data_IF_820382920587
#
_entry.id   IF_820382920587
#
_cell.length_a   1.000
_cell.length_b   1.000
_cell.length_c   1.000
_cell.angle_alpha   90.00
_cell.angle_beta   90.00
_cell.angle_gamma   90.00
#
_symmetry.space_group_name_H-M   'P 1'
#
loop_
_entity.id
_entity.type
_entity.pdbx_description
1 polymer ?
#
# COMPACT_ATOMS: atom_id res chain seq x y z
N UNK A 1 -34.90 80.79 -37.21
CA UNK A 1 -33.71 80.22 -37.74
C UNK A 1 -32.58 80.69 -36.48
N UNK A 2 -31.73 80.16 -36.12
CA UNK A 2 -30.83 80.66 -35.32
C UNK A 2 -31.42 81.36 -33.80
N UNK A 3 -30.42 81.15 -32.88
CA UNK A 3 -29.59 80.39 -32.33
C UNK A 3 -29.03 80.67 -30.89
N UNK A 4 -28.60 79.54 -29.85
CA UNK A 4 -28.21 79.25 -28.87
C UNK A 4 -28.56 80.58 -27.62
N UNK A 5 -28.00 80.53 -26.50
CA UNK A 5 -27.54 79.94 -25.31
C UNK A 5 -28.33 79.84 -23.85
N UNK A 6 -27.89 79.38 -22.17
CA UNK A 6 -26.19 79.01 -21.82
C UNK A 6 -26.27 78.79 -20.71
N UNK A 7 -25.55 77.79 -20.45
CA UNK A 7 -25.17 77.65 -18.44
C UNK A 7 -26.20 77.06 -17.90
N UNK A 8 -25.33 76.62 -16.61
CA UNK A 8 -25.00 75.23 -16.33
C UNK A 8 -24.84 74.44 -14.82
N UNK A 9 -24.85 72.95 -15.01
CA UNK A 9 -24.47 72.20 -14.28
C UNK A 9 -24.62 72.10 -12.06
N UNK A 10 -25.57 71.43 -11.84
CA UNK A 10 -25.89 71.38 -10.54
C UNK A 10 -25.21 70.09 -9.80
N UNK A 11 -24.86 70.17 -8.48
CA UNK A 11 -24.58 69.14 -6.87
C UNK A 11 -25.31 70.02 -5.84
N UNK A 12 -25.46 68.96 -4.88
CA UNK A 12 -26.80 69.04 -4.08
C UNK A 12 -26.86 69.32 -2.79
N UNK A 13 -27.78 69.60 -2.06
CA UNK A 13 -27.78 69.78 -0.41
C UNK A 13 -29.25 68.48 -0.15
N UNK A 14 -28.78 67.63 0.96
CA UNK A 14 -28.80 67.26 1.88
C UNK A 14 -29.94 67.54 3.05
N UNK A 15 -30.14 66.52 4.65
CA UNK A 15 -31.36 66.91 5.61
C UNK A 15 -32.36 66.65 5.41
N UNK A 16 -32.99 65.41 6.57
CA UNK A 16 -33.91 65.08 7.02
C UNK A 16 -35.40 65.22 6.35
N UNK A 17 -36.57 64.93 7.18
CA UNK A 17 -36.64 63.32 8.01
C UNK A 17 -37.51 62.50 8.55
N UNK A 18 -38.17 62.54 9.43
CA UNK A 18 -38.58 61.15 10.18
C UNK A 18 -40.57 61.54 10.05
N UNK A 19 -41.10 60.16 9.88
CA UNK A 19 -42.69 59.74 10.23
C UNK A 19 -42.42 57.96 10.30
N UNK A 20 -43.50 57.83 11.06
CA UNK A 20 -44.00 56.54 11.69
C UNK A 20 -45.26 56.21 10.92
N UNK A 21 -45.39 55.18 9.72
CA UNK A 21 -47.42 55.39 9.35
C UNK A 21 -47.61 53.41 10.55
N UNK A 22 -49.29 53.08 10.55
CA UNK A 22 -49.73 52.84 11.20
C UNK A 22 -50.62 51.16 11.21
N UNK A 23 -50.46 50.33 12.10
CA UNK A 23 -51.29 49.05 12.50
C UNK A 23 -52.72 48.97 11.06
N UNK A 24 -53.07 47.57 11.12
CA UNK A 24 -54.46 47.42 10.02
C UNK A 24 -54.27 45.86 10.33
N UNK A 25 -55.69 45.57 10.74
CA UNK A 25 -56.43 44.48 10.58
C UNK A 25 -57.41 43.90 9.40
N UNK A 26 -57.61 42.53 9.56
CA UNK A 26 -57.69 41.83 8.44
C UNK A 26 -58.77 41.69 7.53
N UNK A 27 -58.01 41.01 6.56
CA UNK A 27 -59.50 40.47 5.25
C UNK A 27 -59.70 38.77 5.20
N UNK A 28 -61.02 38.59 5.05
CA UNK A 28 -61.24 36.94 5.19
C UNK A 28 -60.45 36.18 4.12
N UNK A 29 -59.84 34.60 4.40
CA UNK A 29 -59.35 33.92 3.89
C UNK A 29 -60.17 33.64 2.58
N UNK A 30 -59.25 32.69 1.80
CA UNK A 30 -59.80 32.16 0.32
C UNK A 30 -59.16 30.62 0.67
N UNK A 31 -60.59 30.34 0.09
CA UNK A 31 -60.01 28.64 0.55
C UNK A 31 -58.78 28.24 -0.79
N UNK A 32 -58.27 27.09 -0.07
CA UNK A 32 -57.29 26.10 -0.83
C UNK A 32 -57.48 24.75 -0.70
N UNK A 33 -56.58 24.09 -1.60
CA UNK A 33 -57.06 22.38 -1.40
C UNK A 33 -56.49 21.73 -0.55
N UNK A 34 -56.97 20.49 0.10
CA UNK A 34 -56.21 20.22 1.31
C UNK A 34 -54.86 19.30 0.45
N UNK A 35 -53.96 19.14 1.46
CA UNK A 35 -53.00 18.06 1.01
C UNK A 35 -52.38 17.40 2.59
N UNK A 36 -52.39 16.43 3.24
CA UNK A 36 -52.48 16.63 4.81
C UNK A 36 -50.49 16.56 5.18
N UNK A 37 -50.16 17.25 5.86
CA UNK A 37 -48.91 17.37 6.02
C UNK A 37 -49.17 16.51 7.75
N UNK A 38 -47.97 15.57 8.11
CA UNK A 38 -47.98 15.15 9.40
C UNK A 38 -46.53 15.11 9.95
N UNK A 39 -45.85 16.29 10.82
CA UNK A 39 -45.06 16.56 11.27
C UNK A 39 -45.49 15.82 12.72
N UNK A 40 -44.57 14.61 13.22
CA UNK A 40 -44.80 14.45 14.15
C UNK A 40 -42.90 14.27 14.86
N UNK A 41 -42.72 14.43 16.22
CA UNK A 41 -41.09 14.53 16.55
C UNK A 41 -40.65 13.41 16.52
N UNK A 42 -39.36 13.42 16.04
CA UNK A 42 -38.26 12.12 15.90
C UNK A 42 -37.75 11.99 17.07
N UNK A 43 -37.60 10.82 18.25
CA UNK A 43 -37.04 10.43 19.72
C UNK A 43 -35.79 10.01 19.35
N UNK A 44 -34.79 10.25 20.12
CA UNK A 44 -33.30 9.96 19.49
C UNK A 44 -33.21 8.79 19.34
N UNK A 45 -31.90 8.46 18.21
CA UNK A 45 -31.74 7.23 17.87
C UNK A 45 -30.46 6.68 19.05
N UNK A 46 -31.21 6.05 20.14
CA UNK A 46 -30.04 5.26 21.18
C UNK A 46 -31.29 4.39 22.54
N UNK A 47 -30.97 3.55 21.04
CA UNK A 47 -32.11 2.21 22.01
C UNK A 47 -32.47 1.31 21.40
N UNK A 48 -32.09 0.13 20.53
CA UNK A 48 -32.70 -1.22 20.15
C UNK A 48 -31.61 -1.92 20.24
N UNK A 49 -31.88 -2.71 21.02
CA UNK A 49 -31.25 -4.21 20.62
C UNK A 49 -31.26 -4.94 19.70
N UNK A 50 -30.38 -5.16 19.52
CA UNK A 50 -30.17 -6.28 18.02
C UNK A 50 -29.34 -7.79 18.30
N UNK A 51 -29.98 -8.46 19.54
CA UNK A 51 -29.60 -9.90 19.72
C UNK A 51 -30.82 -10.67 20.09
N UNK A 52 -31.31 -11.44 19.53
CA UNK A 52 -32.62 -12.12 20.05
C UNK A 52 -31.44 -13.20 20.77
N UNK A 53 -31.62 -13.91 21.37
CA UNK A 53 -31.33 -15.12 21.98
C UNK A 53 -31.84 -16.25 21.27
N UNK A 54 -31.01 -17.00 20.49
CA UNK A 54 -31.71 -18.45 19.55
C UNK A 54 -32.45 -19.44 20.59
N UNK A 55 -31.97 -19.16 22.32
CA UNK A 55 -33.23 -20.14 23.07
C UNK A 55 -34.53 -19.72 23.19
N UNK A 56 -34.97 -18.74 22.33
CA UNK A 56 -36.55 -18.32 22.52
C UNK A 56 -37.39 -18.13 21.25
N UNK A 57 -36.76 -18.32 20.03
CA UNK A 57 -37.39 -19.08 18.97
C UNK A 57 -38.34 -20.63 19.41
N UNK A 58 -39.31 -21.07 19.74
CA UNK A 58 -39.85 -22.19 19.32
C UNK A 58 -40.37 -22.74 18.27
N UNK A 59 -39.57 -22.92 16.96
CA UNK A 59 -40.02 -23.18 15.87
C UNK A 59 -39.21 -24.82 15.81
N UNK A 60 -39.59 -25.85 15.81
CA UNK A 60 -39.37 -27.19 15.74
C UNK A 60 -39.11 -27.94 14.78
N UNK A 61 -38.21 -27.20 14.00
CA UNK A 61 -37.02 -27.71 12.48
C UNK A 61 -36.52 -29.31 13.23
N UNK A 62 -37.00 -30.24 12.72
CA UNK A 62 -36.34 -31.85 12.60
C UNK A 62 -34.60 -31.43 12.52
N UNK A 63 -33.97 -31.83 13.46
CA UNK A 63 -32.37 -32.16 13.02
C UNK A 63 -32.21 -33.34 11.82
N UNK A 64 -31.50 -33.24 11.27
CA UNK A 64 -31.05 -34.57 10.34
C UNK A 64 -30.38 -36.24 10.90
N UNK A 65 -31.07 -37.19 10.84
CA UNK A 65 -30.68 -37.89 11.29
C UNK A 65 -29.06 -38.23 11.62
N UNK A 66 -28.49 -38.02 10.92
CA UNK A 66 -27.16 -38.42 10.67
C UNK A 66 -26.81 -37.69 11.73
N UNK A 67 -26.86 -36.34 12.69
CA UNK A 67 -26.47 -35.93 13.41
C UNK A 67 -26.89 -36.48 14.93
N UNK A 68 -27.77 -37.19 14.70
CA UNK A 68 -27.86 -37.93 16.60
C UNK A 68 -27.71 -39.40 15.99
N UNK A 69 -26.67 -40.28 15.05
CA UNK A 69 -26.49 -41.28 15.25
C UNK A 69 -25.40 -41.82 16.15
N UNK A 70 -25.25 -42.71 16.94
CA UNK A 70 -24.31 -43.13 17.67
C UNK A 70 -23.30 -43.56 17.48
N UNK A 71 -21.76 -43.09 17.92
CA UNK A 71 -20.70 -43.39 17.29
C UNK A 71 -20.28 -44.95 17.38
N UNK A 72 -19.87 -46.16 16.55
CA UNK A 72 -19.70 -46.81 16.97
C UNK A 72 -18.46 -47.34 17.59
N UNK A 73 -17.75 -47.94 18.49
CA UNK A 73 -16.50 -48.02 19.47
C UNK A 73 -16.05 -48.66 19.04
N UNK A 74 -15.30 -48.73 17.55
CA UNK A 74 -14.10 -49.24 16.96
C UNK A 74 -13.39 -48.30 15.64
N UNK A 75 -11.87 -47.87 16.41
CA UNK A 75 -11.06 -47.90 15.31
C UNK A 75 -11.03 -47.60 13.94
N UNK A 76 -9.85 -46.28 13.83
CA UNK A 76 -9.84 -45.53 12.04
C UNK A 76 -9.42 -46.76 11.17
N UNK A 77 -9.92 -46.92 10.26
CA UNK A 77 -9.34 -48.16 9.49
C UNK A 77 -8.49 -47.51 8.89
N UNK A 78 -7.22 -48.93 9.21
CA UNK A 78 -5.78 -48.31 7.60
C UNK A 78 -6.15 -49.67 6.80
N UNK A 79 -5.67 -48.76 6.01
CA UNK A 79 -6.11 -49.70 4.68
C UNK A 79 -4.41 -50.91 4.09
N UNK A 80 -4.91 -51.78 3.79
CA UNK A 80 -4.15 -53.02 3.69
C UNK A 80 -2.95 -52.76 2.91
N UNK A 81 -1.88 -53.73 2.98
CA UNK A 81 -0.66 -53.96 3.02
C UNK A 81 -1.03 -54.50 1.02
N UNK A 82 -0.21 -53.86 -0.68
CA UNK A 82 0.07 -54.74 -1.60
C UNK A 82 0.87 -55.74 -1.34
N UNK A 83 0.28 -57.34 -1.79
CA UNK A 83 1.40 -58.23 -1.47
C UNK A 83 2.26 -58.43 -2.97
N UNK A 84 3.42 -58.61 -2.70
CA UNK A 84 4.50 -58.64 -3.75
C UNK A 84 4.45 -59.79 -4.23
N UNK A 85 4.40 -60.19 -5.46
CA UNK A 85 4.56 -61.26 -6.15
C UNK A 85 5.94 -62.11 -7.11
N UNK A 86 6.25 -62.73 -6.50
CA UNK A 86 8.24 -63.04 -7.34
C UNK A 86 7.42 -64.01 -9.03
N UNK A 87 8.40 -63.21 -9.81
CA UNK A 87 8.20 -63.85 -11.16
C UNK A 87 9.37 -63.39 -11.69
N UNK A 88 10.21 -64.24 -12.31
CA UNK A 88 11.04 -64.50 -13.42
C UNK A 88 10.56 -64.91 -14.78
N UNK A 89 11.29 -64.41 -15.82
CA UNK A 89 12.49 -64.26 -16.07
C UNK A 89 13.15 -63.64 -17.37
N UNK A 90 14.06 -63.65 -18.21
CA UNK A 90 14.75 -62.34 -18.52
C UNK A 90 15.24 -61.83 -19.59
N UNK A 91 15.77 -60.70 -20.33
CA UNK A 91 16.35 -60.27 -20.99
C UNK A 91 15.38 -59.57 -22.67
N UNK A 92 16.44 -59.03 -23.56
CA UNK A 92 17.53 -58.65 -23.66
C UNK A 92 18.04 -57.46 -23.84
N UNK A 93 19.39 -57.31 -23.58
CA UNK A 93 20.28 -56.31 -24.49
C UNK A 93 20.50 -54.74 -24.57
N UNK A 94 21.70 -54.84 -23.87
CA UNK A 94 22.09 -53.12 -24.03
C UNK A 94 23.66 -53.27 -24.33
N UNK A 95 24.11 -52.85 -25.23
CA UNK A 95 25.39 -52.22 -26.02
C UNK A 95 26.56 -51.56 -24.59
N UNK A 96 27.59 -51.83 -24.67
CA UNK A 96 28.70 -51.53 -24.16
C UNK A 96 29.29 -50.38 -24.35
N UNK A 97 29.82 -49.19 -23.48
CA UNK A 97 30.66 -48.56 -23.53
C UNK A 97 32.21 -48.69 -23.28
N UNK A 98 32.88 -47.58 -24.30
CA UNK A 98 34.26 -47.77 -24.12
C UNK A 98 35.29 -47.27 -23.22
N UNK A 99 36.87 -48.05 -22.88
CA UNK A 99 37.80 -47.46 -21.96
C UNK A 99 38.47 -46.21 -21.91
N UNK A 100 38.97 -46.01 -21.06
CA UNK A 100 39.86 -44.40 -21.31
C UNK A 100 40.83 -44.43 -21.89
N UNK A 101 41.77 -43.88 -22.67
CA UNK A 101 43.29 -44.49 -23.31
C UNK A 101 43.91 -43.09 -22.76
N UNK A 102 45.11 -43.54 -22.05
CA UNK A 102 45.78 -42.63 -21.39
C UNK A 102 46.86 -42.21 -22.61
N UNK A 103 46.67 -41.15 -23.01
CA UNK A 103 47.71 -40.05 -23.61
C UNK A 103 48.14 -38.74 -23.40
N UNK A 104 49.86 -38.89 -22.58
CA UNK A 104 50.58 -38.12 -22.90
C UNK A 104 50.37 -36.74 -22.35
N UNK A 105 50.54 -36.44 -21.22
CA UNK A 105 50.97 -34.92 -20.75
C UNK A 105 51.85 -34.03 -21.23
N UNK A 106 51.80 -33.03 -22.11
CA UNK A 106 52.84 -31.97 -22.19
C UNK A 106 52.92 -31.14 -20.96
N UNK A 107 53.78 -30.45 -20.61
CA UNK A 107 53.96 -29.82 -19.32
C UNK A 107 53.91 -28.56 -19.89
N UNK A 108 52.97 -27.76 -19.27
CA UNK A 108 53.16 -26.04 -19.04
C UNK A 108 53.24 -26.05 -17.35
N UNK A 109 53.46 -24.93 -17.03
CA UNK A 109 53.73 -24.74 -15.36
C UNK A 109 52.22 -23.83 -14.83
N UNK A 110 51.63 -24.52 -14.27
CA UNK A 110 50.42 -23.92 -13.38
C UNK A 110 50.98 -23.83 -11.79
N UNK A 111 51.24 -22.75 -11.42
CA UNK A 111 51.73 -22.21 -10.08
C UNK A 111 50.44 -22.67 -9.19
N UNK A 112 50.35 -23.37 -7.69
CA UNK A 112 49.69 -23.60 -7.00
C UNK A 112 48.51 -23.05 -7.10
N UNK A 113 47.34 -23.67 -7.04
CA UNK A 113 45.94 -22.86 -6.60
C UNK A 113 45.72 -22.35 -4.97
N UNK A 114 45.94 -21.37 -4.18
CA UNK A 114 46.27 -20.67 -3.28
C UNK A 114 44.55 -20.70 -3.15
N UNK A 115 43.60 -20.74 -1.52
CA UNK A 115 42.52 -20.69 -1.34
C UNK A 115 42.70 -18.90 -1.78
N UNK A 116 41.35 -18.44 -2.64
CA UNK A 116 41.02 -17.04 -2.87
C UNK A 116 40.27 -16.89 -1.68
N UNK A 117 40.58 -16.40 -0.48
CA UNK A 117 39.85 -15.69 0.61
C UNK A 117 39.52 -14.24 -0.25
N UNK A 118 38.11 -13.33 -0.61
CA UNK A 118 37.90 -12.66 -0.94
C UNK A 118 38.46 -11.32 -0.51
N UNK A 119 40.22 -11.38 -0.82
CA UNK A 119 40.70 -9.91 -0.95
C UNK A 119 40.10 -8.96 -1.78
N UNK A 120 39.45 -7.80 -0.88
CA UNK A 120 39.02 -6.66 -1.18
C UNK A 120 40.03 -5.90 -2.45
N UNK A 121 40.06 -6.10 -3.63
CA UNK A 121 40.75 -5.63 -4.69
C UNK A 121 40.91 -4.03 -4.86
N UNK A 122 41.97 -3.56 -3.98
CA UNK A 122 42.50 -2.19 -4.08
C UNK A 122 42.79 -1.65 -5.31
N UNK A 123 41.39 -1.90 -6.07
CA UNK A 123 41.24 -0.95 -7.33
C UNK A 123 41.72 0.63 -6.56
N UNK A 124 42.42 1.69 -7.51
CA UNK A 124 42.27 3.02 -7.30
C UNK A 124 42.02 3.84 -7.19
N UNK A 125 40.83 3.43 -7.17
CA UNK A 125 39.57 4.34 -6.52
C UNK A 125 39.65 4.06 -5.02
N UNK A 126 39.83 3.62 -4.55
CA UNK A 126 40.29 2.99 -2.85
C UNK A 126 41.43 3.45 -2.17
N UNK A 127 42.27 4.30 -2.96
CA UNK A 127 43.32 5.00 -2.51
C UNK A 127 43.21 6.61 -2.71
N UNK A 128 42.23 6.90 -3.89
CA UNK A 128 41.99 7.95 -4.18
C UNK A 128 40.74 8.45 -3.30
N UNK A 129 41.14 8.74 -2.55
CA UNK A 129 39.73 9.80 -1.47
C UNK A 129 39.10 10.44 -2.04
N UNK A 130 37.69 10.37 -1.76
CA UNK A 130 36.56 10.57 -2.25
C UNK A 130 36.64 12.37 -3.02
N UNK A 131 36.37 11.93 -4.64
CA UNK A 131 36.34 13.55 -5.38
C UNK A 131 35.06 13.91 -5.32
N UNK A 132 34.91 15.15 -4.51
CA UNK A 132 33.52 15.57 -4.08
C UNK A 132 32.98 16.37 -5.69
N UNK A 133 32.08 15.75 -5.94
CA UNK A 133 31.27 15.91 -6.93
C UNK A 133 30.88 17.30 -6.86
N UNK A 134 31.11 18.46 -8.28
CA UNK A 134 30.70 19.78 -8.34
C UNK A 134 29.50 20.14 -7.99
N UNK A 135 29.44 21.42 -7.81
CA UNK A 135 28.06 21.78 -6.98
C UNK A 135 27.20 22.24 -7.87
N UNK A 136 25.79 21.27 -8.42
CA UNK A 136 25.38 21.10 -9.44
C UNK A 136 24.18 22.23 -9.45
N UNK A 137 24.01 23.30 -8.41
CA UNK A 137 23.15 24.16 -8.04
C UNK A 137 23.65 25.63 -7.03
N UNK A 138 22.48 26.28 -6.73
CA UNK A 138 23.27 27.64 -6.42
C UNK A 138 24.16 28.60 -6.00
N UNK A 139 24.75 29.05 -5.06
CA UNK A 139 26.03 30.04 -5.04
C UNK A 139 27.02 29.24 -4.75
N UNK A 140 26.95 27.75 -4.51
CA UNK A 140 28.23 26.91 -4.21
C UNK A 140 28.57 26.96 -6.18
N UNK A 141 27.69 26.60 -7.00
CA UNK A 141 27.71 26.39 -8.31
C UNK A 141 28.15 28.09 -8.54
N UNK A 142 28.07 28.86 -7.99
CA UNK A 142 28.54 30.29 -8.75
C UNK A 142 30.14 30.44 -8.55
N UNK A 143 30.26 30.01 -7.18
CA UNK A 143 31.75 30.13 -7.06
C UNK A 143 32.43 29.07 -7.32
N UNK A 144 32.33 27.74 -7.63
CA UNK A 144 32.95 26.86 -8.49
C UNK A 144 33.25 27.34 -9.80
N UNK A 145 31.85 28.10 -10.54
CA UNK A 145 32.38 28.68 -11.89
C UNK A 145 33.44 30.08 -11.83
N UNK A 146 33.02 31.17 -10.68
CA UNK A 146 33.62 32.37 -10.70
C UNK A 146 35.19 32.07 -10.11
N UNK A 147 35.48 30.85 -9.42
CA UNK A 147 37.32 30.34 -9.25
C UNK A 147 37.59 29.70 -10.16
N UNK A 148 37.22 29.78 -11.29
CA UNK A 148 37.68 29.05 -12.22
C UNK A 148 37.97 27.45 -12.42
N UNK A 149 37.03 27.03 -11.52
CA UNK A 149 36.68 25.53 -11.01
C UNK A 149 38.09 25.13 -9.90
N UNK A 150 38.61 25.89 -9.59
CA UNK A 150 39.30 26.03 -8.63
C UNK A 150 39.00 25.42 -7.03
N UNK A 151 37.56 26.00 -6.67
CA UNK A 151 36.92 25.89 -5.19
C UNK A 151 35.38 25.28 -5.40
N UNK A 152 36.43 23.79 -5.63
CA UNK A 152 35.02 22.80 -5.29
C UNK A 152 35.11 22.74 -4.09
N UNK A 153 33.92 23.51 -3.24
CA UNK A 153 33.05 23.10 -2.16
C UNK A 153 32.69 21.66 -1.84
N UNK A 154 32.05 21.43 -3.06
CA UNK A 154 31.20 19.96 -3.09
C UNK A 154 29.93 20.24 -3.25
N UNK A 155 29.08 19.35 -4.09
CA UNK A 155 27.49 19.34 -3.52
C UNK A 155 27.08 19.91 -2.29
N UNK A 156 25.63 20.38 -2.09
CA UNK A 156 25.16 20.60 -0.44
C UNK A 156 24.47 19.17 0.09
N UNK A 157 24.85 19.26 1.33
CA UNK A 157 24.58 18.08 2.06
C UNK A 157 22.55 17.54 1.84
N UNK A 158 22.23 18.30 1.67
CA UNK A 158 20.75 18.42 1.19
C UNK A 158 20.56 17.41 0.00
N UNK A 159 21.21 17.71 -1.04
CA UNK A 159 21.12 17.62 -2.44
C UNK A 159 22.30 15.80 -2.56
N UNK A 160 22.79 15.96 -1.71
CA UNK A 160 23.68 14.35 -1.58
C UNK A 160 22.54 13.69 -0.77
N UNK A 161 22.17 14.17 0.14
CA UNK A 161 21.20 13.14 1.17
C UNK A 161 20.32 12.96 -0.07
N UNK A 162 19.72 13.64 -0.77
CA UNK A 162 18.16 13.26 -1.47
C UNK A 162 18.96 12.43 -2.87
N UNK A 163 20.09 12.29 -3.53
CA UNK A 163 20.76 11.49 -3.94
C UNK A 163 20.86 9.97 -3.26
N UNK A 164 20.99 10.03 -1.76
CA UNK A 164 21.51 9.02 -1.70
C UNK A 164 19.62 7.92 -1.30
N UNK A 165 19.17 9.05 -1.06
CA UNK A 165 17.28 8.47 -0.75
C UNK A 165 17.02 8.12 -2.33
N UNK A 166 17.41 9.01 -3.28
CA UNK A 166 16.81 8.20 -4.92
C UNK A 166 18.11 7.06 -4.77
N UNK A 167 19.06 6.97 -4.37
CA UNK A 167 19.84 6.02 -5.18
C UNK A 167 19.04 4.31 -3.86
N UNK A 168 18.79 5.10 -3.07
CA UNK A 168 18.29 3.68 -2.41
C UNK A 168 16.78 3.05 -3.00
N UNK A 169 16.09 4.09 -3.46
CA UNK A 169 14.64 3.77 -4.36
C UNK A 169 14.86 3.19 -5.33
N UNK A 170 16.00 3.61 -5.98
CA UNK A 170 16.12 3.06 -7.37
C UNK A 170 17.06 1.82 -7.93
N UNK A 171 16.86 0.71 -6.22
CA UNK A 171 18.47 -0.01 -6.19
C UNK A 171 17.01 -1.22 -7.01
N UNK A 172 18.11 -2.52 -7.77
CA UNK A 172 17.46 -3.57 -8.64
C UNK A 172 16.81 -4.37 -8.11
N UNK A 173 15.60 -4.87 -8.07
CA UNK A 173 14.81 -5.82 -7.61
C UNK A 173 15.19 -7.23 -8.08
N UNK A 174 15.17 -7.96 -7.42
CA UNK A 174 15.07 -9.18 -7.91
C UNK A 174 14.06 -9.96 -7.60
N UNK A 175 13.33 -10.06 -9.37
CA UNK A 175 11.73 -10.13 -9.28
C UNK A 175 10.47 -9.17 -8.44
N UNK A 176 9.89 -9.43 -7.74
CA UNK A 176 8.53 -9.03 -7.40
C UNK A 176 9.27 -8.77 -5.86
N UNK A 177 8.33 -7.17 -4.88
CA UNK A 177 8.99 -7.22 -3.58
C UNK A 177 7.26 -6.68 -3.24
N UNK A 178 6.85 -7.19 -1.90
CA UNK A 178 5.43 -6.65 -1.80
C UNK A 178 4.99 -6.23 -0.45
N UNK A 179 4.46 -5.32 -0.42
CA UNK A 179 4.27 -4.48 0.87
C UNK A 179 3.04 -4.63 1.02
N UNK A 180 2.42 -5.25 1.75
CA UNK A 180 1.38 -5.19 2.76
C UNK A 180 0.84 -3.29 3.49
N UNK A 181 -0.12 -2.92 2.81
CA UNK A 181 -0.55 -1.75 3.99
C UNK A 181 -1.60 -1.87 4.98
N UNK A 182 -1.44 -1.80 6.42
CA UNK A 182 -2.25 -1.89 7.17
C UNK A 182 -2.96 -0.99 8.11
N UNK A 183 -4.40 -1.26 8.47
CA UNK A 183 -4.59 0.39 9.38
C UNK A 183 -5.90 -0.49 10.01
N UNK A 184 -6.27 -0.56 10.85
CA UNK A 184 -7.64 -1.40 12.25
C UNK A 184 -8.56 -0.22 12.27
N UNK A 185 -8.30 1.23 11.63
CA UNK A 185 -9.17 2.39 11.80
C UNK A 185 -9.78 2.68 10.38
N UNK A 186 -10.83 2.73 9.84
CA UNK A 186 -11.03 3.78 9.02
C UNK A 186 -10.45 5.36 8.70
N UNK A 187 -10.12 5.93 7.85
CA UNK A 187 -10.04 7.10 7.86
C UNK A 187 -8.17 7.62 8.79
N UNK A 188 -7.65 6.54 8.88
CA UNK A 188 -6.40 7.42 9.42
C UNK A 188 -5.60 7.66 7.86
N UNK A 189 -5.77 7.29 6.96
CA UNK A 189 -5.30 7.35 5.12
C UNK A 189 -4.20 6.46 4.78
N UNK A 190 -4.72 5.25 5.43
CA UNK A 190 -3.95 4.05 4.49
C UNK A 190 -4.45 4.01 3.37
N UNK A 191 -4.83 4.15 2.07
CA UNK A 191 -5.23 4.23 1.01
C UNK A 191 -4.45 5.44 0.50
N UNK A 192 -4.50 6.55 1.13
CA UNK A 192 -3.45 7.88 0.64
C UNK A 192 -2.13 7.54 0.82
N UNK A 193 -1.65 6.89 1.48
CA UNK A 193 -0.05 6.42 1.91
C UNK A 193 0.01 5.48 0.50
N UNK A 194 -0.93 4.40 0.77
CA UNK A 194 -0.28 3.34 -0.36
C UNK A 194 -0.36 3.79 -1.75
N UNK A 195 -1.34 4.49 -2.19
CA UNK A 195 -1.69 5.44 -3.55
C UNK A 195 -0.11 6.40 -3.70
N UNK A 196 0.35 7.42 -2.47
CA UNK A 196 1.38 7.94 -2.76
C UNK A 196 2.54 7.99 -2.14
N UNK A 197 3.19 6.28 -1.88
CA UNK A 197 3.92 5.50 -1.52
C UNK A 197 4.03 5.12 -2.99
N UNK A 198 3.68 4.33 -3.62
CA UNK A 198 3.49 3.55 -4.74
C UNK A 198 3.78 4.62 -5.49
N UNK A 199 3.05 5.92 -5.98
CA UNK A 199 3.45 6.99 -6.29
C UNK A 199 4.66 7.27 -6.63
N UNK A 200 5.38 7.42 -5.72
CA UNK A 200 6.94 8.08 -5.06
C UNK A 200 7.50 7.07 -5.73
N UNK A 201 7.45 5.81 -5.49
CA UNK A 201 8.24 4.69 -6.06
C UNK A 201 8.14 4.76 -7.79
N UNK A 202 7.36 4.77 -8.56
CA UNK A 202 6.70 4.27 -10.10
C UNK A 202 7.53 5.65 -10.77
N UNK A 203 7.65 7.10 -9.86
CA UNK A 203 8.19 7.99 -10.66
C UNK A 203 9.89 8.32 -10.57
N UNK A 204 10.09 7.83 -9.38
CA UNK A 204 11.83 7.56 -9.17
C UNK A 204 12.30 6.17 -9.94
N UNK A 205 11.67 4.81 -10.00
CA UNK A 205 12.02 4.02 -10.36
C UNK A 205 11.58 3.47 -11.60
N UNK A 206 12.91 3.02 -12.81
CA UNK A 206 12.46 3.13 -14.13
C UNK A 206 11.45 1.49 -14.39
N UNK A 207 11.30 0.50 -13.94
CA UNK A 207 10.23 -0.81 -13.26
C UNK A 207 8.85 0.12 -13.00
N UNK A 208 8.44 -1.15 -13.07
CA UNK A 208 6.50 -1.47 -13.17
C UNK A 208 6.26 -1.66 -11.88
N UNK A 209 5.52 -0.43 -11.34
CA UNK A 209 4.65 -0.50 -9.47
C UNK A 209 3.58 -0.50 -9.81
N UNK A 210 2.94 -1.79 -8.99
CA UNK A 210 1.43 -1.55 -8.59
C UNK A 210 0.63 -1.51 -7.60
N UNK A 211 -0.27 -0.77 -6.90
CA UNK A 211 -0.95 -1.09 -5.89
C UNK A 211 -2.61 -1.67 -6.22
N UNK A 212 -2.75 -2.59 -5.61
CA UNK A 212 -3.60 -3.51 -5.54
C UNK A 212 -4.99 -2.95 -4.52
N UNK A 213 -6.14 -3.18 -4.42
CA UNK A 213 -7.06 -2.07 -3.32
C UNK A 213 -7.78 -4.15 -2.97
N UNK A 214 -7.46 -4.42 -1.92
CA UNK A 214 -7.64 -5.86 -1.08
C UNK A 214 -8.64 -5.51 0.28
N UNK A 215 -9.57 -4.01 -0.28
CA UNK A 215 -10.67 -4.20 0.93
C UNK A 215 -11.99 -4.78 0.64
N UNK A 216 -12.68 -5.24 1.22
CA UNK A 216 -14.07 -5.89 1.19
C UNK A 216 -15.28 -5.04 0.91
N UNK A 217 -14.87 -4.38 1.79
CA UNK A 217 -16.25 -3.41 2.16
C UNK A 217 -16.14 -2.52 1.58
N UNK A 218 -15.48 -1.93 0.51
CA UNK A 218 -15.25 -1.26 -0.60
C UNK A 218 -14.15 -0.68 -1.02
N UNK A 219 -13.80 -0.56 -2.14
CA UNK A 219 -12.30 0.14 -2.35
C UNK A 219 -12.06 1.77 -2.71
N UNK A 220 -11.13 2.34 -2.50
CA UNK A 220 -11.13 3.95 -2.78
C UNK A 220 -9.65 3.95 -3.18
N UNK A 221 -8.96 2.72 -3.69
CA UNK A 221 -7.79 3.31 -4.31
C UNK A 221 -8.12 3.84 -5.53
N UNK A 222 -8.88 3.46 -6.59
CA UNK A 222 -8.86 3.38 -7.96
C UNK A 222 -9.09 5.18 -8.26
N UNK A 223 -9.99 5.59 -7.03
CA UNK A 223 -10.49 7.23 -6.92
C UNK A 223 -8.38 8.24 -6.75
N UNK A 224 -7.60 7.01 -6.69
CA UNK A 224 -6.16 8.12 -6.33
C UNK A 224 -5.44 8.67 -7.87
N UNK A 225 -6.01 7.51 -8.92
CA UNK A 225 -5.35 8.14 -10.17
C UNK A 225 -6.86 8.39 -10.84
N UNK A 226 -6.25 8.84 -12.45
CA UNK A 226 -7.13 8.67 -13.81
C UNK A 226 -7.56 7.50 -13.88
N UNK A 227 -9.09 7.28 -14.29
CA UNK A 227 -9.52 6.08 -14.19
C UNK A 227 -9.37 5.83 -15.97
N UNK A 228 -8.76 4.93 -16.42
CA UNK A 228 -8.70 4.53 -17.75
C UNK A 228 -9.57 3.16 -18.47
N UNK A 229 -9.76 2.41 -17.06
CA UNK A 229 -10.76 1.18 -17.44
C UNK A 229 -11.40 0.94 -15.97
N UNK A 230 -12.89 0.43 -16.18
CA UNK A 230 -13.58 0.15 -14.83
C UNK A 230 -13.60 -1.66 -14.60
N UNK A 231 -12.25 -2.11 -15.43
CA UNK A 231 -12.39 -3.42 -14.90
C UNK A 231 -12.00 -3.53 -13.59
N UNK A 232 -11.92 -4.35 -12.94
CA UNK A 232 -11.64 -5.00 -11.42
C UNK A 232 -10.89 -6.18 -11.49
N UNK A 233 -10.48 -6.48 -10.23
CA UNK A 233 -9.63 -7.54 -9.87
C UNK A 233 -10.63 -9.00 -10.04
N UNK A 234 -11.95 -9.00 -10.01
CA UNK A 234 -12.70 -10.09 -10.40
C UNK A 234 -12.13 -10.25 -11.97
N UNK A 235 -12.51 -9.25 -12.74
CA UNK A 235 -12.09 -9.50 -13.97
C UNK A 235 -11.04 -9.88 -14.43
N UNK A 236 -10.11 -9.12 -14.12
CA UNK A 236 -8.47 -9.63 -13.74
C UNK A 236 -8.33 -11.71 -13.59
N UNK A 237 -8.80 -11.44 -12.93
CA UNK A 237 -8.93 -13.41 -12.28
C UNK A 237 -9.98 -14.33 -13.11
N UNK A 238 -10.72 -13.50 -13.64
CA UNK A 238 -11.75 -14.65 -14.68
C UNK A 238 -10.60 -14.98 -15.86
N UNK A 239 -10.11 -14.09 -16.50
CA UNK A 239 -9.61 -14.11 -17.56
C UNK A 239 -8.26 -14.46 -17.30
N UNK A 240 -7.47 -14.52 -15.87
CA UNK A 240 -6.03 -14.69 -15.81
C UNK A 240 -5.07 -16.06 -16.16
N UNK A 241 -6.04 -17.00 -17.22
CA UNK A 241 -5.31 -17.76 -17.53
C UNK A 241 -4.72 -17.34 -19.09
N UNK A 242 -5.45 -16.20 -19.74
CA UNK A 242 -4.86 -16.15 -21.18
C UNK A 242 -3.80 -14.40 -20.87
N UNK A 243 -3.43 -14.16 -19.51
CA UNK A 243 -2.48 -13.12 -19.37
C UNK A 243 -1.17 -13.80 -19.66
N UNK A 244 -0.58 -13.37 -20.58
CA UNK A 244 0.51 -13.92 -21.21
C UNK A 244 1.55 -12.90 -21.26
N UNK A 245 1.01 -11.40 -21.41
CA UNK A 245 2.08 -10.27 -21.58
C UNK A 245 1.49 -8.83 -20.62
N UNK A 246 2.46 -7.98 -20.75
CA UNK A 246 1.94 -7.07 -19.57
C UNK A 246 1.02 -6.20 -20.30
N UNK A 247 1.08 -5.97 -21.95
CA UNK A 247 0.05 -5.65 -22.62
C UNK A 247 -1.89 -6.26 -21.98
N UNK A 248 -1.52 -7.46 -21.80
CA UNK A 248 -2.87 -8.07 -21.45
C UNK A 248 -3.05 -7.98 -20.21
N UNK A 249 -2.46 -7.74 -19.03
CA UNK A 249 -2.65 -6.89 -17.41
C UNK A 249 -2.65 -5.51 -17.73
N UNK A 250 -2.57 -4.97 -18.67
CA UNK A 250 -2.98 -3.38 -19.15
C UNK A 250 -4.50 -3.08 -19.25
N UNK A 251 -5.32 -4.14 -19.67
CA UNK A 251 -6.68 -4.16 -19.60
C UNK A 251 -7.42 -3.86 -18.63
N UNK A 252 -6.67 -4.53 -17.06
CA UNK A 252 -7.38 -4.69 -16.01
C UNK A 252 -7.11 -3.28 -15.08
N UNK A 253 -6.43 -2.38 -15.55
CA UNK A 253 -5.64 -1.43 -14.42
C UNK A 253 -5.46 -0.12 -14.85
N UNK A 254 -6.00 1.06 -14.23
CA UNK A 254 -5.41 2.50 -14.46
C UNK A 254 -4.12 2.52 -13.95
N UNK A 255 -3.53 3.87 -14.69
CA UNK A 255 -2.29 4.72 -14.43
C UNK A 255 -1.99 5.83 -14.11
N UNK A 256 -1.48 6.18 -13.07
CA UNK A 256 -1.58 7.78 -12.88
C UNK A 256 -0.50 7.81 -13.40
N UNK A 257 -0.24 9.67 -13.28
CA UNK A 257 0.96 10.81 -14.14
C UNK A 257 2.18 10.37 -13.69
N UNK A 258 2.32 9.78 -12.47
CA UNK A 258 3.62 9.16 -11.76
C UNK A 258 3.87 7.83 -12.18
N UNK A 259 2.97 6.87 -13.12
CA UNK A 259 3.52 5.65 -13.45
C UNK A 259 3.34 4.89 -12.67
N UNK A 260 2.57 5.03 -11.23
CA UNK A 260 1.48 4.32 -10.83
C UNK A 260 0.62 3.48 -11.32
N UNK A 261 0.28 2.37 -11.56
CA UNK A 261 -0.87 1.93 -12.06
C UNK A 261 -1.40 1.27 -10.47
N UNK A 262 -3.08 0.56 -11.07
CA UNK A 262 -3.87 0.65 -9.78
C UNK A 262 -4.53 -0.39 -10.55
N UNK A 263 -5.03 -1.27 -9.39
CA UNK A 263 -5.56 -2.86 -10.10
C UNK A 263 -6.89 -2.23 -9.03
N UNK A 264 -8.10 -2.04 -8.91
CA UNK A 264 -9.60 -1.99 -8.89
C UNK A 264 -10.00 -3.25 -7.65
N UNK A 265 -10.04 -2.87 -6.65
CA UNK A 265 -10.67 -4.38 -5.73
C UNK A 265 -12.24 -4.16 -6.91
N UNK A 266 -13.21 -5.47 -6.36
CA UNK A 266 -14.85 -5.11 -6.49
C UNK A 266 -15.52 -4.07 -5.69
N UNK A 267 -16.50 -3.74 -6.02
CA UNK A 267 -17.12 -2.14 -5.57
C UNK A 267 -18.53 -2.92 -5.43
N UNK A 268 -19.15 -3.12 -6.15
CA UNK A 268 -20.59 -3.93 -5.49
C UNK A 268 -21.03 -4.79 -4.64
N UNK A 269 -21.83 -4.16 -3.15
CA UNK A 269 -21.85 -5.01 -2.09
C UNK A 269 -23.11 -6.28 -2.95
N UNK A 270 -23.79 -6.38 -3.75
CA UNK A 270 -24.67 -7.55 -4.43
C UNK A 270 -23.58 -8.94 -4.69
N UNK A 271 -21.78 -8.37 -5.06
CA UNK A 271 -21.09 -9.68 -5.13
C UNK A 271 -20.93 -10.44 -4.07
N UNK A 272 -21.64 -11.47 -3.09
CA UNK A 272 -21.76 -12.39 -2.17
C UNK A 272 -20.65 -12.84 -1.63
N UNK A 273 -19.71 -13.06 -2.80
CA UNK A 273 -18.45 -13.76 -2.32
C UNK A 273 -17.00 -12.55 -2.01
N UNK A 274 -17.11 -11.96 -0.85
CA UNK A 274 -15.84 -11.12 -0.36
C UNK A 274 -14.67 -12.25 -1.02
N UNK A 275 -13.78 -10.88 -1.57
CA UNK A 275 -12.27 -10.89 -1.53
C UNK A 275 -11.37 -12.14 -1.05
N UNK A 276 -11.00 -13.25 -1.18
CA UNK A 276 -10.82 -14.69 -0.55
C UNK A 276 -9.10 -14.26 -0.54
N UNK A 277 -8.76 -15.33 0.30
CA UNK A 277 -7.01 -15.92 0.32
C UNK A 277 -6.67 -16.26 -1.18
N UNK A 278 -7.12 -17.10 -1.79
CA UNK A 278 -7.33 -17.94 -3.12
C UNK A 278 -7.36 -16.68 -4.51
N UNK A 279 -8.29 -15.69 -4.24
CA UNK A 279 -8.47 -14.52 -5.26
C UNK A 279 -7.33 -13.63 -5.00
N UNK A 280 -6.82 -13.21 -3.53
CA UNK A 280 -5.71 -12.89 -3.79
C UNK A 280 -4.15 -13.20 -4.46
N UNK A 281 -3.69 -14.30 -3.64
CA UNK A 281 -2.91 -15.33 -4.21
C UNK A 281 -3.45 -15.81 -5.83
N UNK A 282 -3.75 -15.74 -6.14
CA UNK A 282 -4.16 -15.74 -7.88
C UNK A 282 -3.94 -14.54 -9.05
N UNK A 283 -4.40 -13.69 -8.00
CA UNK A 283 -4.44 -12.15 -8.46
C UNK A 283 -2.64 -11.52 -8.75
N UNK A 284 -2.10 -12.35 -7.16
CA UNK A 284 -0.87 -12.15 -7.03
C UNK A 284 0.43 -12.52 -7.87
N UNK A 285 -0.06 -13.79 -8.06
CA UNK A 285 0.48 -14.81 -9.58
C UNK A 285 0.60 -14.09 -10.09
N UNK A 286 -0.31 -13.46 -11.24
CA UNK A 286 -0.38 -12.64 -12.40
C UNK A 286 0.47 -11.36 -12.16
N UNK A 287 0.43 -10.80 -10.93
CA UNK A 287 1.29 -9.64 -10.90
C UNK A 287 2.59 -9.69 -10.96
N UNK A 288 3.11 -10.73 -10.00
CA UNK A 288 4.61 -11.18 -9.97
C UNK A 288 5.42 -11.27 -11.31
N UNK A 289 4.30 -11.75 -12.17
CA UNK A 289 5.34 -11.77 -13.60
C UNK A 289 5.46 -10.64 -14.28
N UNK A 290 4.90 -9.53 -14.08
CA UNK A 290 4.87 -7.91 -14.14
C UNK A 290 5.22 -7.24 -14.21
N UNK A 291 5.09 -6.92 -12.84
CA UNK A 291 5.02 -5.71 -11.22
C UNK A 291 6.66 -6.25 -10.42
N UNK A 292 7.59 -5.27 -10.38
CA UNK A 292 8.79 -5.42 -9.63
C UNK A 292 8.20 -5.37 -7.99
N UNK A 293 7.13 -4.51 -7.81
CA UNK A 293 6.90 -4.31 -6.67
C UNK A 293 5.90 -3.43 -6.77
N UNK A 294 4.25 -4.15 -5.65
CA UNK A 294 3.42 -4.83 -5.47
C UNK A 294 3.05 -4.06 -4.33
N UNK A 295 1.79 -2.83 -3.94
CA UNK A 295 1.79 -2.23 -2.79
C UNK A 295 0.19 -3.07 -2.69
N UNK A 296 -0.40 -3.84 -1.33
CA UNK A 296 -1.48 -4.03 -1.06
C UNK A 296 -2.15 -3.47 -0.13
N UNK A 297 -3.30 -2.88 -1.06
CA UNK A 297 -3.74 -1.95 0.07
C UNK A 297 -4.94 -2.40 0.73
N UNK A 298 -5.00 -2.97 2.04
CA UNK A 298 -5.52 -4.18 2.67
C UNK A 298 -6.27 -3.78 2.86
N UNK A 299 -7.89 -4.25 3.81
CA UNK A 299 -9.12 -3.84 3.97
C UNK A 299 -8.66 -3.38 5.98
N UNK A 300 -10.07 -2.24 6.44
CA UNK A 300 -9.80 -2.05 7.48
C UNK A 300 -10.05 -3.23 8.89
N UNK A 301 -10.32 -4.26 8.39
CA UNK A 301 -10.60 -5.70 9.08
C UNK A 301 -9.25 -6.26 8.75
N UNK A 302 -8.55 -6.79 10.24
CA UNK A 302 -7.70 -7.77 10.38
C UNK A 302 -8.02 -9.26 10.26
N UNK A 303 -9.56 -9.64 10.17
CA UNK A 303 -9.96 -11.06 10.40
C UNK A 303 -10.67 -11.32 8.99
N UNK A 304 -10.61 -10.56 7.49
CA UNK A 304 -10.95 -11.14 6.83
C UNK A 304 -10.20 -12.14 6.06
N UNK A 305 -10.82 -13.31 5.37
CA UNK A 305 -10.14 -14.63 4.77
C UNK A 305 -8.67 -14.15 4.54
N UNK A 306 -8.78 -13.04 3.40
CA UNK A 306 -7.56 -12.33 2.31
C UNK A 306 -6.33 -11.97 3.40
N UNK A 307 -6.40 -11.73 4.59
CA UNK A 307 -5.55 -11.23 5.72
C UNK A 307 -4.03 -11.80 5.88
N UNK A 308 -4.50 -14.06 6.14
CA UNK A 308 -4.09 -14.71 5.96
C UNK A 308 -2.61 -14.42 4.81
N UNK A 309 -3.22 -15.02 4.06
CA UNK A 309 -2.48 -14.62 2.42
C UNK A 309 -1.62 -13.55 2.17
N UNK A 310 -1.71 -12.28 2.75
CA UNK A 310 -1.28 -11.14 2.27
C UNK A 310 -0.47 -11.21 3.14
N UNK A 311 -0.66 -11.61 4.23
CA UNK A 311 0.42 -11.56 5.79
C UNK A 311 1.55 -12.75 5.83
N UNK A 312 1.12 -13.88 4.62
CA UNK A 312 2.09 -14.98 4.46
C UNK A 312 3.09 -14.63 2.87
N UNK A 313 2.21 -13.45 2.35
CA UNK A 313 2.99 -12.70 0.81
C UNK A 313 4.30 -11.63 1.19
N UNK A 314 3.61 -11.06 2.16
CA UNK A 314 4.09 -9.31 2.70
C UNK A 314 5.54 -9.57 2.83
N UNK A 315 6.91 -9.14 1.90
CA UNK A 315 7.95 -9.20 2.15
C UNK A 315 8.14 -7.65 3.24
N UNK A 316 7.55 -6.57 3.60
CA UNK A 316 7.54 -5.97 4.64
C UNK A 316 5.72 -5.40 4.82
N UNK A 317 5.82 -5.18 6.30
CA UNK A 317 4.35 -4.37 6.21
C UNK A 317 4.81 -2.87 6.92
N UNK A 318 3.61 -2.13 6.07
CA UNK A 318 3.12 -0.59 6.91
C UNK A 318 2.65 -0.46 7.64
N UNK A 319 2.38 -0.42 8.78
CA UNK A 319 1.71 -0.17 10.13
C UNK A 319 1.16 1.53 9.86
N UNK A 320 0.17 1.99 8.93
CA UNK A 320 -0.69 3.21 9.06
C UNK A 320 -1.29 3.73 10.03
N UNK A 321 -1.37 4.78 10.73
CA UNK A 321 -1.82 5.56 12.13
C UNK A 321 -1.65 6.72 11.92
N UNK A 322 -2.98 7.32 12.44
CA UNK A 322 -3.00 8.87 12.71
C UNK A 322 -2.00 8.99 13.89
N UNK A 323 -1.77 10.60 13.40
CA UNK A 323 -0.88 11.39 14.48
C UNK A 323 -2.24 11.59 16.07
N UNK A 324 -2.93 10.51 16.26
CA UNK A 324 -3.72 10.81 17.72
C UNK A 324 -3.72 9.51 17.93
N UNK A 325 -3.78 9.80 19.71
CA UNK A 325 -3.95 9.05 20.60
C UNK A 325 -4.65 7.63 20.28
N UNK A 326 -5.36 7.76 20.03
CA UNK A 326 -6.51 6.74 19.36
C UNK A 326 -6.14 5.71 18.05
N UNK A 327 -5.73 6.64 17.31
CA UNK A 327 -4.77 5.77 16.08
C UNK A 327 -3.62 5.49 16.69
N UNK A 328 -2.33 5.60 17.49
CA UNK A 328 -1.43 5.06 17.94
C UNK A 328 -1.89 3.97 19.00
N UNK A 329 -2.87 4.04 19.70
CA UNK A 329 -3.64 2.62 20.51
C UNK A 329 -3.96 1.78 19.45
N UNK A 330 -4.73 1.71 18.61
CA UNK A 330 -5.13 1.11 17.38
C UNK A 330 -3.86 0.46 16.35
N UNK A 331 -3.14 1.11 16.42
CA UNK A 331 -1.84 0.71 15.12
C UNK A 331 -1.17 -0.56 16.52
N UNK A 332 -0.98 -0.14 17.32
CA UNK A 332 -0.07 -1.04 19.15
C UNK A 332 -1.16 -2.09 18.92
N UNK A 333 -2.45 -1.72 19.02
CA UNK A 333 -3.38 -3.47 19.12
C UNK A 333 -2.86 -4.23 17.81
N UNK A 334 -2.78 -3.78 16.79
CA UNK A 334 -2.68 -4.33 15.46
C UNK A 334 -1.47 -5.19 15.40
N UNK A 335 0.47 -4.66 15.96
CA UNK A 335 1.28 -5.14 16.64
C UNK A 335 1.11 -6.27 17.15
N UNK A 336 0.16 -6.15 18.40
CA UNK A 336 0.11 -6.77 19.61
C UNK A 336 -0.81 -8.41 19.13
N UNK A 337 -1.95 -8.18 18.06
CA UNK A 337 -2.55 -9.07 17.42
C UNK A 337 -1.30 -10.12 16.31
N UNK A 338 -0.64 -8.92 15.64
CA UNK A 338 0.36 -9.93 15.11
C UNK A 338 1.19 -10.50 15.35
N UNK A 339 2.06 -10.38 16.79
CA UNK A 339 2.68 -10.76 17.40
C UNK A 339 2.18 -11.77 18.12
N UNK A 340 0.99 -11.98 18.41
CA UNK A 340 0.24 -12.88 19.40
C UNK A 340 -0.29 -14.39 18.59
N UNK A 341 -0.50 -13.71 16.91
CA UNK A 341 -0.45 -14.86 15.86
C UNK A 341 0.65 -15.21 15.17
N UNK A 342 2.32 -14.96 15.60
CA UNK A 342 3.14 -15.42 14.70
C UNK A 342 3.76 -14.72 13.66
N UNK A 343 3.46 -13.49 14.01
CA UNK A 343 4.30 -12.42 12.51
C UNK A 343 4.86 -11.52 13.19
N UNK A 344 5.96 -12.16 14.30
CA UNK A 344 6.61 -11.47 14.93
C UNK A 344 7.94 -10.81 14.39
N UNK A 345 8.28 -11.40 13.48
CA UNK A 345 9.27 -10.76 12.75
C UNK A 345 8.89 -10.26 11.35
N UNK A 346 7.63 -10.31 10.94
CA UNK A 346 6.84 -9.13 10.16
C UNK A 346 6.41 -7.80 11.28
N UNK A 347 6.55 -8.12 12.18
CA UNK A 347 6.38 -6.63 13.04
C UNK A 347 7.81 -5.70 13.41
N UNK A 348 8.89 -6.88 13.86
CA UNK A 348 9.78 -6.33 13.57
C UNK A 348 10.45 -5.48 12.48
N UNK A 349 10.22 -6.11 11.08
CA UNK A 349 10.62 -5.68 10.17
C UNK A 349 9.59 -4.65 9.42
N UNK A 350 8.27 -4.44 10.70
CA UNK A 350 7.36 -3.44 9.83
C UNK A 350 7.86 -1.98 9.83
N UNK A 351 7.72 -1.13 8.65
CA UNK A 351 7.22 0.48 9.08
C UNK A 351 6.17 1.24 9.78
N UNK A 352 6.14 1.50 10.72
CA UNK A 352 5.21 2.77 11.06
C UNK A 352 4.80 3.94 10.56
N UNK A 353 4.00 4.21 10.08
CA UNK A 353 3.75 5.52 9.55
C UNK A 353 2.73 6.55 9.88
N UNK A 354 3.20 7.50 10.81
CA UNK A 354 2.23 8.43 11.64
C UNK A 354 1.69 9.49 10.46
N UNK A 355 0.93 9.37 9.74
CA UNK A 355 0.42 10.28 8.76
C UNK A 355 -0.86 11.12 9.94
N UNK A 356 -0.42 12.49 9.46
CA UNK A 356 -1.16 13.85 9.94
C UNK A 356 -2.05 14.53 8.95
N UNK A 357 -3.35 13.38 9.49
CA UNK A 357 -4.50 13.79 8.80
C UNK A 357 -5.25 15.04 9.02
N UNK A 358 -5.00 15.70 10.12
CA UNK A 358 -5.57 17.06 10.45
C UNK A 358 -4.49 17.59 11.85
N UNK A 359 -4.29 18.84 11.54
CA UNK A 359 -3.39 19.50 12.80
C UNK A 359 -4.90 19.74 13.38
N UNK A 360 -5.14 18.55 14.82
CA UNK A 360 -5.94 19.49 15.75
C UNK A 360 -5.56 20.11 17.22
N UNK A 361 -5.81 20.61 17.71
CA UNK A 361 -5.09 21.16 18.53
C UNK A 361 -5.46 20.40 20.53
N UNK A 362 -4.91 18.65 19.94
CA UNK A 362 -4.80 18.18 20.86
C UNK A 362 -3.27 17.89 21.33
N UNK A 363 -3.38 17.79 22.63
CA UNK A 363 -1.81 17.66 23.65
C UNK A 363 -1.28 16.24 23.10
N UNK A 364 -1.19 15.66 22.29
CA UNK A 364 -0.82 14.16 21.75
C UNK A 364 0.84 14.39 21.38
N UNK A 365 1.72 13.89 22.72
CA UNK A 365 3.32 14.34 22.57
C UNK A 365 3.36 13.17 21.50
N UNK A 366 3.67 13.38 20.08
CA UNK A 366 4.41 12.63 19.16
C UNK A 366 5.43 11.81 19.20
N UNK A 367 6.17 12.50 20.07
CA UNK A 367 7.65 11.90 20.84
C UNK A 367 7.24 10.79 21.05
N UNK A 368 6.56 10.26 22.41
CA UNK A 368 6.50 9.38 22.86
C UNK A 368 5.40 7.92 22.27
N UNK A 369 4.94 8.82 20.93
CA UNK A 369 4.06 7.75 20.03
C UNK A 369 5.52 7.47 19.09
N UNK A 370 6.33 7.87 18.59
CA UNK A 370 7.36 7.63 17.62
C UNK A 370 7.89 6.35 18.73
N UNK A 371 8.61 6.67 20.00
CA UNK A 371 9.09 6.14 21.40
C UNK A 371 8.85 4.50 21.67
N UNK A 372 7.84 4.39 21.12
CA UNK A 372 6.96 3.52 21.27
C UNK A 372 6.74 2.02 20.27
N UNK A 373 6.38 2.94 18.87
CA UNK A 373 6.80 2.38 17.63
C UNK A 373 8.13 1.59 17.71
N UNK A 374 9.28 2.67 17.82
CA UNK A 374 10.35 2.39 17.23
C UNK A 374 11.16 1.21 18.08
N UNK A 375 10.67 0.62 19.16
CA UNK A 375 10.65 -0.72 19.77
C UNK A 375 10.18 -1.89 19.09
N UNK A 376 9.45 -1.71 18.17
CA UNK A 376 8.57 -2.92 17.74
C UNK A 376 8.86 -3.16 15.95
N UNK A 377 8.60 -2.10 16.07
CA UNK A 377 9.25 -1.47 14.22
C UNK A 377 10.36 -1.08 13.82
N UNK A 378 10.82 -1.50 12.83
CA UNK A 378 12.30 -1.52 12.23
C UNK A 378 12.44 0.09 12.10
N UNK A 379 11.31 0.98 12.15
CA UNK A 379 11.52 2.13 11.85
C UNK A 379 10.50 2.97 11.72
N UNK A 380 10.34 4.16 12.06
CA UNK A 380 8.70 4.70 11.96
C UNK A 380 9.49 6.15 11.33
N UNK A 381 7.82 6.38 10.32
CA UNK A 381 8.04 7.72 9.52
C UNK A 381 7.01 8.49 9.43
N UNK A 382 6.90 10.07 10.16
CA UNK A 382 5.58 10.81 9.93
C UNK A 382 5.63 11.61 8.56
N UNK A 383 3.82 11.73 7.67
CA UNK A 383 3.81 12.07 6.62
C UNK A 383 3.13 13.32 7.67
N UNK A 384 3.66 14.88 7.22
CA UNK A 384 2.52 15.70 7.37
C UNK A 384 1.26 16.44 6.56
N UNK A 385 0.89 16.92 6.85
CA UNK A 385 -0.65 17.25 6.80
C UNK A 385 0.08 17.96 5.38
N UNK A 386 -0.96 17.45 4.35
CA UNK A 386 -1.05 18.07 3.42
C UNK A 386 -2.75 18.06 2.34
N UNK A 387 -2.93 19.30 2.36
CA UNK A 387 -4.30 20.02 1.64
C UNK A 387 -4.78 18.86 0.37
N UNK A 388 -3.79 18.85 -0.30
CA UNK A 388 -3.82 18.12 -1.57
C UNK A 388 -4.51 16.48 -1.67
N UNK A 389 -3.41 15.60 -0.08
CA UNK A 389 -4.06 14.48 0.04
C UNK A 389 -5.72 14.64 0.98
N UNK A 390 -5.92 15.39 1.67
CA UNK A 390 -7.25 15.74 1.99
C UNK A 390 -8.18 16.06 1.12
N UNK A 391 -8.18 16.43 -0.37
CA UNK A 391 -9.09 16.79 -0.90
C UNK A 391 -10.33 15.29 -1.58
N UNK A 392 -8.89 14.15 -1.54
CA UNK A 392 -9.25 12.78 -1.16
C UNK A 392 -9.79 12.01 -2.79
N UNK A 393 -9.51 13.26 -4.12
CA UNK A 393 -9.24 12.81 -5.46
C UNK A 393 -7.78 12.01 -5.76
N UNK A 394 -7.77 12.15 -7.42
CA UNK A 394 -6.56 11.99 -7.61
C UNK A 394 -5.25 12.57 -7.17
N UNK A 395 -4.23 11.95 -6.77
CA UNK A 395 -2.88 12.13 -6.41
C UNK A 395 -2.36 12.60 -7.42
N UNK A 396 -1.86 14.18 -7.26
CA UNK A 396 -0.05 14.26 -8.11
C UNK A 396 0.89 14.87 -6.98
N UNK A 397 1.94 14.25 -7.29
CA UNK A 397 3.37 14.73 -6.72
C UNK A 397 3.34 15.90 -7.09
N UNK A 398 3.36 16.67 -7.87
CA UNK A 398 3.78 17.94 -8.33
C UNK A 398 3.09 18.85 -7.14
N UNK A 399 1.08 19.09 -7.36
CA UNK A 399 0.89 19.48 -6.34
C UNK A 399 1.07 19.52 -4.47
N UNK A 400 2.03 18.14 -4.37
CA UNK A 400 1.89 18.30 -3.21
C UNK A 400 2.85 19.21 -2.33
N UNK A 401 2.95 19.45 -0.97
CA UNK A 401 4.22 20.42 -0.66
C UNK A 401 5.17 20.02 0.03
N UNK A 402 6.83 20.64 -0.52
CA UNK A 402 7.87 20.12 -0.29
C UNK A 402 8.60 19.31 1.09
N UNK A 403 7.52 19.39 1.83
CA UNK A 403 7.74 18.70 3.22
C UNK A 403 7.13 17.21 2.94
N UNK A 404 5.77 17.22 2.43
CA UNK A 404 4.99 15.80 2.37
C UNK A 404 6.10 15.08 1.35
N UNK A 405 6.89 15.58 0.24
CA UNK A 405 7.80 14.82 -0.52
C UNK A 405 8.47 14.31 0.01
N UNK A 406 9.82 15.09 0.47
CA UNK A 406 10.35 14.64 1.13
C UNK A 406 10.34 13.44 2.15
N UNK A 407 9.14 13.82 3.36
CA UNK A 407 8.43 12.57 3.86
C UNK A 407 8.49 11.11 3.14
N UNK A 408 7.88 11.52 2.27
CA UNK A 408 7.30 10.37 1.34
C UNK A 408 9.05 9.40 0.59
N UNK A 409 9.76 10.63 0.13
CA UNK A 409 10.82 10.13 -0.04
C UNK A 409 11.98 9.46 0.75
N UNK A 410 11.61 9.87 2.15
CA UNK A 410 12.31 9.39 3.29
C UNK A 410 11.87 7.93 3.78
N UNK A 411 10.40 7.80 3.47
CA UNK A 411 9.51 6.68 3.41
C UNK A 411 9.89 5.49 2.95
N UNK A 412 10.13 5.92 1.36
CA UNK A 412 10.29 4.93 0.07
C UNK A 412 11.40 4.74 0.20
N UNK A 413 12.76 5.38 1.09
CA UNK A 413 14.26 4.79 1.05
C UNK A 413 13.96 3.74 2.31
N UNK A 414 13.07 4.12 3.19
CA UNK A 414 13.39 2.92 4.46
C UNK A 414 13.28 1.80 4.22
N UNK A 415 12.20 1.49 3.19
CA UNK A 415 11.46 0.33 2.95
C UNK A 415 11.83 0.02 1.61
N UNK A 416 12.65 1.06 0.78
CA UNK A 416 13.81 0.01 -0.20
C UNK A 416 15.02 -0.21 0.78
N UNK A 417 15.52 -0.19 1.82
CA UNK A 417 16.85 -0.37 2.40
C UNK A 417 16.80 -2.40 2.48
N UNK A 418 15.80 -2.89 2.03
CA UNK A 418 15.80 -3.92 2.20
C UNK A 418 15.51 -4.85 0.80
N UNK A 419 15.71 -3.82 -0.08
CA UNK A 419 15.63 -4.66 -1.57
C UNK A 419 16.92 -5.17 -1.82
N UNK A 420 17.93 -5.26 -1.44
CA UNK A 420 19.06 -6.22 -1.65
C UNK A 420 19.49 -7.87 -0.73
N UNK A 421 18.56 -7.62 0.13
CA UNK A 421 18.19 -8.57 1.46
C UNK A 421 18.13 -9.51 1.41
N UNK A 422 16.88 -9.55 -0.01
CA UNK A 422 16.56 -10.71 -0.47
C UNK A 422 17.61 -11.71 -1.36
N UNK A 423 18.42 -10.91 -1.56
CA UNK A 423 20.15 -11.97 -1.95
C UNK A 423 20.03 -13.12 -1.13
N UNK A 424 19.87 -13.34 0.32
CA UNK A 424 19.97 -14.44 0.92
C UNK A 424 18.48 -16.30 0.86
N UNK A 425 17.75 -15.53 0.07
CA UNK A 425 17.75 -16.90 -1.14
C UNK A 425 16.18 -17.28 -0.19
N UNK A 426 15.39 -18.12 -0.18
CA UNK A 426 14.29 -18.72 -0.26
C UNK A 426 14.03 -18.73 1.57
N UNK A 427 13.45 -18.10 2.40
CA UNK A 427 13.05 -17.67 3.85
C UNK A 427 12.81 -19.52 3.66
N UNK A 428 12.86 -20.42 4.22
CA UNK A 428 12.14 -21.65 4.54
C UNK A 428 11.65 -21.81 5.76
N UNK A 429 10.33 -21.97 5.04
CA UNK A 429 9.13 -21.97 6.01
C UNK A 429 9.84 -23.48 6.67
N UNK A 430 9.21 -22.63 8.18
CA UNK A 430 9.26 -24.27 9.11
C UNK A 430 8.16 -25.11 9.24
N UNK A 431 8.89 -26.32 8.66
CA UNK A 431 7.74 -27.68 8.63
C UNK A 431 6.95 -27.66 9.64
N UNK A 432 5.73 -27.77 9.89
CA UNK A 432 5.21 -27.42 11.77
C UNK A 432 5.00 -29.26 11.75
N UNK A 433 5.81 -30.37 11.24
CA UNK A 433 6.00 -31.93 11.83
C UNK A 433 7.79 -31.55 11.97
N UNK A 434 8.40 -31.94 13.13
CA UNK A 434 9.47 -31.69 13.46
C UNK A 434 9.53 -32.51 15.40
#
# INVERSE_FOLDING_TARGET
>A
MSASSEHPVPNPTDVSAQADPPAVEPAPPAETPEVPSVFAPVPGFRGQQRFSDPAQAGVSTPLPAEWTAPTPPHGIPVPPPQAVTPGANPGPGLPPLPPPSLARAVAAEQPPADFATPYRDLSTTALLGPRKQPPSAGWRRWLYLASFKQLNVGESPKVTHRQSLLSEISQPLQGCYRIAVLSLKGGVGKTTITATLGATFASIRGDRVIAVDANPDRGTLSQKVPLETAATVRHLLRDAEGIERYSDVRAYTSQGPSRLEVLASESDPAVSEAFSSEDYLRTLEVLERFYSLVLTDCGTGLIHSAMSAVLSKADVLLVVSSGSVDGARSAAATLDWLDAHGHQDLVRNSVAVLNAVRPRAGKVDLSKVVDHFSRRCRAVRLVPFDPHLEEGAEISLDRLRPATREALLELAAVVAGDFGADSAGPRRLADPRG
#
